data_IF_354472066274
#
_entry.id   IF_354472066274
#
_cell.length_a   1.000
_cell.length_b   1.000
_cell.length_c   1.000
_cell.angle_alpha   90.00
_cell.angle_beta   90.00
_cell.angle_gamma   90.00
#
_symmetry.space_group_name_H-M   'P 1'
#
loop_
_entity.id
_entity.type
_entity.pdbx_description
1 polymer ?
#
# COMPACT_ATOMS: atom_id res chain seq x y z
N UNK A 1 -30.84 71.13 66.24
CA UNK A 1 -31.52 70.18 67.12
C UNK A 1 -31.47 68.94 66.88
N UNK A 2 -30.57 69.01 67.91
CA UNK A 2 -30.35 67.92 69.05
C UNK A 2 -30.18 66.45 68.32
N UNK A 3 -28.84 66.05 68.76
CA UNK A 3 -28.69 64.80 69.61
C UNK A 3 -29.19 63.46 69.07
N UNK A 4 -28.77 62.36 69.11
CA UNK A 4 -27.73 61.49 70.28
C UNK A 4 -27.71 60.28 69.57
N UNK A 5 -26.21 59.78 69.35
CA UNK A 5 -25.59 58.84 70.54
C UNK A 5 -25.99 57.60 70.86
N UNK A 6 -25.56 56.86 71.15
CA UNK A 6 -25.29 55.63 71.89
C UNK A 6 -24.95 54.24 71.02
N UNK A 7 -23.52 53.86 70.88
CA UNK A 7 -22.88 52.74 71.70
C UNK A 7 -23.43 51.59 71.45
N UNK A 8 -22.22 51.02 71.29
CA UNK A 8 -21.41 49.70 71.21
C UNK A 8 -22.43 47.94 71.49
N UNK A 9 -22.12 47.20 70.80
CA UNK A 9 -21.43 46.26 71.29
C UNK A 9 -20.48 45.33 70.55
N UNK A 10 -19.26 44.72 71.25
CA UNK A 10 -18.63 43.61 70.41
C UNK A 10 -19.50 42.13 70.47
N UNK A 11 -19.26 41.73 69.38
CA UNK A 11 -19.36 40.22 69.14
C UNK A 11 -18.46 39.62 68.39
N UNK A 12 -17.18 39.15 69.03
CA UNK A 12 -16.34 38.17 68.21
C UNK A 12 -16.77 36.82 68.04
N UNK A 13 -17.28 36.66 66.31
CA UNK A 13 -17.47 35.72 65.99
C UNK A 13 -16.11 34.68 65.29
N UNK A 14 -15.62 33.88 66.01
CA UNK A 14 -14.04 33.36 65.55
C UNK A 14 -15.41 32.51 64.21
N UNK A 15 -14.46 32.38 63.03
CA UNK A 15 -15.07 31.71 61.77
C UNK A 15 -14.04 30.69 61.77
N UNK A 16 -14.09 29.50 62.28
CA UNK A 16 -13.29 28.54 61.76
C UNK A 16 -12.77 28.36 60.63
N UNK A 17 -11.62 28.63 60.07
CA UNK A 17 -11.39 27.93 58.46
C UNK A 17 -11.38 26.83 58.21
N UNK A 18 -12.08 25.78 57.71
CA UNK A 18 -12.14 24.64 57.16
C UNK A 18 -11.27 24.82 55.84
N UNK A 19 -10.08 24.18 55.76
CA UNK A 19 -9.63 24.38 54.27
C UNK A 19 -10.24 23.07 53.82
N UNK A 20 -11.01 22.76 52.98
CA UNK A 20 -11.38 21.31 52.53
C UNK A 20 -10.34 21.53 51.14
N UNK A 21 -9.15 20.02 51.46
CA UNK A 21 -8.30 19.86 50.64
C UNK A 21 -9.06 19.48 49.39
N UNK A 22 -9.78 19.68 48.04
CA UNK A 22 -10.46 18.97 47.48
C UNK A 22 -8.98 18.84 46.33
N UNK A 23 -8.76 17.28 46.54
CA UNK A 23 -7.68 16.66 45.39
C UNK A 23 -8.94 15.82 44.45
N UNK A 24 -8.98 17.22 43.50
CA UNK A 24 -9.14 16.65 42.13
C UNK A 24 -8.41 15.46 41.57
N UNK A 25 -8.76 14.27 41.69
CA UNK A 25 -8.62 12.97 41.16
C UNK A 25 -9.47 13.04 39.32
N UNK A 26 -8.59 14.07 38.44
CA UNK A 26 -8.63 14.34 37.58
C UNK A 26 -8.22 12.65 36.62
N UNK A 27 -9.44 11.78 35.80
CA UNK A 27 -8.54 10.76 35.63
C UNK A 27 -7.76 11.47 34.12
N UNK A 28 -6.67 10.20 34.32
CA UNK A 28 -5.94 10.92 32.84
C UNK A 28 -6.05 10.01 31.86
N UNK A 29 -6.82 10.32 31.37
CA UNK A 29 -7.27 9.73 29.89
C UNK A 29 -6.06 9.73 29.00
N UNK A 30 -4.95 8.63 29.13
CA UNK A 30 -4.33 8.39 28.09
C UNK A 30 -4.89 7.69 26.70
N UNK A 31 -4.52 8.44 25.91
CA UNK A 31 -5.19 8.08 24.46
C UNK A 31 -4.23 7.07 24.57
N UNK A 32 -4.57 5.95 24.41
CA UNK A 32 -4.02 4.60 23.58
C UNK A 32 -3.70 5.20 22.94
N UNK A 33 -2.69 5.19 21.79
CA UNK A 33 -2.64 5.23 20.30
C UNK A 33 -2.12 4.10 20.00
N UNK A 34 -3.26 3.23 19.44
CA UNK A 34 -3.43 1.98 18.60
C UNK A 34 -2.50 1.84 18.03
N UNK A 35 -1.28 2.09 18.14
CA UNK A 35 -0.63 1.86 17.14
C UNK A 35 -1.56 0.86 15.74
N UNK A 36 -1.83 1.18 14.74
CA UNK A 36 -2.27 0.54 13.97
C UNK A 36 -1.34 -0.09 12.86
N UNK A 37 -1.30 -1.11 13.31
CA UNK A 37 0.03 -2.46 12.92
C UNK A 37 -0.85 -2.34 11.57
N UNK A 38 -0.09 -1.52 10.52
CA UNK A 38 -0.01 -1.43 9.06
C UNK A 38 -0.03 -2.99 8.75
N UNK A 39 -0.88 -3.92 8.54
CA UNK A 39 -0.85 -5.09 8.25
C UNK A 39 -0.20 -5.12 6.67
N UNK A 40 1.14 -5.15 6.43
CA UNK A 40 1.78 -5.72 5.27
C UNK A 40 1.58 -6.92 4.89
N UNK A 41 1.71 -6.94 3.39
CA UNK A 41 0.91 -8.27 2.56
C UNK A 41 2.37 -8.15 1.68
N UNK A 42 2.54 -10.41 1.30
CA UNK A 42 3.58 -10.37 0.16
C UNK A 42 2.31 -10.42 -0.88
N UNK A 43 3.01 -10.43 -2.04
CA UNK A 43 2.75 -10.44 -3.27
C UNK A 43 3.14 -11.29 -3.80
N UNK A 44 3.18 -12.84 -3.94
CA UNK A 44 3.64 -13.84 -4.83
C UNK A 44 2.86 -13.59 -6.52
N UNK A 45 3.85 -13.55 -7.50
CA UNK A 45 4.07 -13.73 -8.60
C UNK A 45 4.55 -14.58 -9.57
N UNK A 46 3.36 -15.77 -9.80
CA UNK A 46 4.30 -16.86 -11.04
C UNK A 46 4.01 -16.41 -12.20
N UNK A 47 4.50 -16.17 -12.97
CA UNK A 47 4.80 -15.95 -14.66
C UNK A 47 5.00 -17.21 -15.17
N UNK A 48 4.29 -17.56 -16.08
CA UNK A 48 4.46 -19.08 -16.74
C UNK A 48 3.94 -18.52 -18.50
N UNK A 49 4.50 -19.53 -19.10
CA UNK A 49 4.59 -19.72 -20.49
C UNK A 49 5.89 -18.97 -21.05
N UNK A 50 6.81 -18.25 -20.81
CA UNK A 50 7.92 -18.35 -21.21
C UNK A 50 8.28 -19.23 -22.06
N UNK A 51 8.35 -18.42 -23.75
CA UNK A 51 9.18 -19.34 -24.79
C UNK A 51 10.75 -19.79 -25.21
N UNK A 52 11.16 -19.67 -24.45
CA UNK A 52 12.39 -19.78 -23.96
C UNK A 52 12.87 -19.14 -22.49
N UNK A 53 14.13 -19.51 -22.14
CA UNK A 53 14.66 -19.25 -20.96
C UNK A 53 16.10 -18.08 -21.26
N UNK A 54 16.09 -17.91 -21.67
CA UNK A 54 16.99 -16.37 -22.24
C UNK A 54 16.65 -15.39 -21.49
N UNK A 55 17.69 -14.59 -20.88
CA UNK A 55 16.98 -13.50 -20.46
C UNK A 55 16.52 -13.31 -18.90
N UNK A 56 15.51 -12.72 -18.54
CA UNK A 56 14.97 -12.44 -17.12
C UNK A 56 13.39 -12.05 -17.23
N UNK A 57 12.29 -12.66 -16.64
CA UNK A 57 10.81 -12.05 -16.16
C UNK A 57 11.70 -10.73 -15.84
N UNK A 58 10.65 -9.13 -16.11
CA UNK A 58 10.53 -8.38 -15.13
C UNK A 58 9.19 -7.60 -15.14
N UNK A 59 8.66 -7.51 -14.11
CA UNK A 59 7.61 -7.22 -13.32
C UNK A 59 7.72 -6.07 -12.92
N UNK A 60 7.30 -5.29 -12.74
CA UNK A 60 6.04 -3.74 -11.93
C UNK A 60 4.83 -3.98 -11.60
N UNK A 61 4.93 -3.42 -10.28
CA UNK A 61 3.73 -3.21 -9.69
C UNK A 61 3.04 -1.63 -9.15
N UNK A 62 1.91 -1.76 -9.61
CA UNK A 62 1.13 -0.26 -10.03
C UNK A 62 -0.18 -0.13 -8.84
N UNK A 63 -0.06 1.17 -8.59
CA UNK A 63 -1.28 1.05 -7.57
C UNK A 63 -2.40 2.20 -7.80
N UNK A 64 -2.14 2.52 -9.55
CA UNK A 64 -2.87 3.30 -10.19
C UNK A 64 -2.96 3.11 -11.35
N UNK A 65 -3.60 4.17 -12.94
CA UNK A 65 -3.30 4.01 -13.89
C UNK A 65 -2.57 4.62 -14.18
N UNK A 66 -1.84 5.90 -13.54
CA UNK A 66 -0.20 6.17 -13.99
C UNK A 66 0.64 5.12 -14.76
N UNK A 67 1.12 5.49 -15.90
CA UNK A 67 2.05 4.80 -16.37
C UNK A 67 2.07 3.47 -17.01
N UNK A 68 0.54 2.63 -16.46
CA UNK A 68 0.33 1.45 -16.37
C UNK A 68 -0.13 1.03 -17.65
N UNK A 69 0.63 -0.05 -18.75
CA UNK A 69 1.46 -0.67 -17.70
C UNK A 69 2.87 -0.75 -18.61
N UNK A 70 3.05 0.77 -19.07
CA UNK A 70 4.18 0.59 -20.25
C UNK A 70 5.42 1.01 -19.69
N UNK A 71 5.49 2.38 -18.43
CA UNK A 71 6.05 3.24 -17.55
C UNK A 71 5.92 3.18 -16.33
N UNK A 72 7.29 1.37 -15.97
CA UNK A 72 8.05 1.56 -14.92
C UNK A 72 8.48 2.42 -14.26
N UNK A 73 8.40 3.38 -14.24
CA UNK A 73 9.11 4.35 -13.63
C UNK A 73 7.79 5.28 -12.47
N UNK A 74 6.55 5.19 -13.21
CA UNK A 74 5.34 5.19 -12.50
C UNK A 74 5.14 4.10 -10.99
N UNK A 75 5.87 2.83 -11.51
CA UNK A 75 5.38 1.55 -11.29
C UNK A 75 6.02 1.80 -9.59
N UNK A 76 4.93 1.57 -8.28
CA UNK A 76 5.59 1.58 -6.98
C UNK A 76 6.93 0.34 -6.70
N UNK A 77 6.82 -0.30 -7.60
CA UNK A 77 8.34 -1.36 -6.61
C UNK A 77 8.27 -2.33 -8.57
N UNK A 78 9.51 -2.58 -8.67
CA UNK A 78 10.22 -3.35 -9.69
C UNK A 78 11.07 -4.31 -9.27
N UNK A 79 10.40 -5.40 -10.04
CA UNK A 79 11.64 -6.67 -9.88
C UNK A 79 12.07 -7.93 -11.14
N UNK A 80 12.98 -8.34 -10.94
CA UNK A 80 13.09 -8.72 -12.09
C UNK A 80 13.43 -10.19 -11.22
N UNK A 81 13.07 -11.55 -12.07
CA UNK A 81 13.57 -12.82 -11.46
C UNK A 81 13.93 -13.67 -12.97
N UNK A 82 14.47 -14.73 -12.67
CA UNK A 82 15.28 -15.91 -13.36
C UNK A 82 14.54 -16.72 -14.02
N UNK A 83 14.06 -17.28 -15.03
CA UNK A 83 13.36 -18.16 -15.53
C UNK A 83 13.85 -19.56 -15.19
N UNK A 84 13.15 -20.30 -14.64
CA UNK A 84 13.31 -21.86 -14.49
C UNK A 84 13.21 -22.55 -15.42
N UNK A 85 14.24 -23.34 -15.66
CA UNK A 85 14.65 -24.13 -16.90
C UNK A 85 13.98 -25.32 -16.92
N UNK A 86 13.16 -25.75 -15.88
CA UNK A 86 12.49 -26.96 -16.10
C UNK A 86 11.15 -26.64 -16.17
N UNK A 87 10.37 -25.65 -15.80
CA UNK A 87 8.72 -25.52 -15.78
C UNK A 87 8.59 -24.03 -16.87
N UNK A 88 9.69 -23.15 -17.74
CA UNK A 88 9.56 -21.93 -18.12
C UNK A 88 8.95 -21.01 -17.28
N UNK A 89 8.64 -20.88 -15.90
CA UNK A 89 8.44 -19.96 -15.41
C UNK A 89 9.11 -19.62 -14.60
N UNK A 90 8.78 -18.01 -14.03
CA UNK A 90 9.33 -17.14 -12.94
C UNK A 90 8.75 -17.23 -11.83
N UNK A 91 9.12 -16.46 -10.58
CA UNK A 91 8.49 -15.98 -9.68
C UNK A 91 9.07 -14.85 -9.20
N UNK A 92 8.05 -13.98 -9.13
CA UNK A 92 8.86 -12.50 -8.43
C UNK A 92 7.85 -12.36 -7.18
N UNK A 93 8.80 -11.71 -6.48
CA UNK A 93 7.82 -11.58 -4.98
C UNK A 93 7.84 -10.11 -4.42
N UNK A 94 6.53 -9.25 -4.20
CA UNK A 94 6.52 -7.84 -3.78
C UNK A 94 6.43 -8.20 -1.95
N UNK A 95 6.80 -7.75 -1.42
CA UNK A 95 6.60 -7.26 0.33
C UNK A 95 6.26 -5.88 0.41
N UNK A 96 5.89 -6.16 1.70
CA UNK A 96 5.57 -4.82 2.58
C UNK A 96 4.39 -4.16 1.98
N UNK A 97 3.51 -4.47 1.48
CA UNK A 97 2.49 -3.77 0.82
C UNK A 97 1.49 -3.76 1.56
N UNK A 98 0.99 -2.29 2.04
CA UNK A 98 -0.32 -1.85 2.28
C UNK A 98 -1.67 -2.41 1.41
N UNK A 99 -2.44 -3.32 2.16
CA UNK A 99 -3.67 -3.14 1.96
C UNK A 99 -4.60 -2.09 0.48
N UNK A 100 -5.30 -3.03 -0.41
CA UNK A 100 -5.24 -1.55 -1.35
C UNK A 100 -5.47 -2.39 -2.91
N UNK A 101 -5.88 -1.49 -3.75
CA UNK A 101 -6.21 -2.49 -5.35
C UNK A 101 -4.45 -1.64 -6.01
N UNK A 102 -4.08 -3.38 -6.52
CA UNK A 102 -2.79 -3.30 -7.21
C UNK A 102 -2.79 -3.63 -8.83
N UNK A 103 -2.15 -3.14 -9.59
CA UNK A 103 -1.87 -3.89 -11.17
C UNK A 103 -0.58 -4.82 -10.94
N UNK A 104 0.07 -5.49 -11.83
CA UNK A 104 0.93 -6.01 -12.27
C UNK A 104 1.61 -6.13 -13.86
N UNK A 105 2.22 -5.77 -14.09
CA UNK A 105 2.90 -5.59 -15.62
C UNK A 105 3.67 -6.88 -15.93
N UNK A 106 4.18 -7.37 -16.35
CA UNK A 106 5.09 -8.11 -16.76
C UNK A 106 6.05 -8.32 -18.11
N UNK A 107 7.03 -8.43 -18.54
CA UNK A 107 7.29 -9.01 -19.80
C UNK A 107 8.83 -9.87 -19.45
N UNK A 108 8.91 -10.24 -20.85
CA UNK A 108 10.07 -11.20 -20.66
C UNK A 108 11.37 -10.67 -21.98
N UNK A 109 11.95 -9.56 -20.65
CA UNK A 109 13.05 -9.57 -21.38
C UNK A 109 14.18 -10.48 -21.85
N UNK A 110 14.17 -10.99 -23.11
CA UNK A 110 15.23 -11.83 -23.65
C UNK A 110 16.45 -11.58 -24.14
N UNK A 111 16.36 -10.41 -24.35
CA UNK A 111 18.04 -9.52 -24.66
C UNK A 111 18.24 -8.71 -23.66
N UNK A 112 18.13 -8.62 -22.38
CA UNK A 112 18.33 -8.03 -20.93
C UNK A 112 18.54 -6.39 -21.41
N UNK A 113 17.95 -5.67 -22.39
CA UNK A 113 17.77 -4.40 -22.24
C UNK A 113 16.61 -3.47 -21.20
N UNK A 114 16.44 -4.32 -20.60
CA UNK A 114 15.43 -3.45 -19.93
C UNK A 114 14.10 -2.81 -20.22
N UNK A 115 13.57 -2.90 -21.65
CA UNK A 115 12.66 -2.45 -22.36
C UNK A 115 11.85 -3.48 -23.07
N UNK A 116 10.45 -3.38 -23.30
CA UNK A 116 9.70 -4.29 -24.07
C UNK A 116 9.74 -4.18 -25.27
N UNK A 117 10.60 -4.85 -25.67
CA UNK A 117 10.68 -4.94 -27.99
C UNK A 117 9.71 -4.30 -28.09
N UNK A 118 9.73 -3.91 -29.24
CA UNK A 118 8.41 -3.86 -30.57
C UNK A 118 8.78 -3.85 -31.47
N UNK A 119 7.94 -4.39 -32.80
CA UNK A 119 8.45 -3.97 -33.87
C UNK A 119 8.35 -2.47 -34.04
N UNK A 120 8.08 -2.55 -36.02
CA UNK A 120 8.31 -0.75 -36.50
C UNK A 120 6.22 -0.42 -36.33
N UNK A 121 5.33 -1.27 -36.21
CA UNK A 121 3.82 -1.40 -35.93
C UNK A 121 3.50 -1.24 -34.45
N UNK A 122 4.41 -1.52 -33.80
CA UNK A 122 4.09 -1.27 -32.07
C UNK A 122 3.39 -2.22 -31.35
N UNK A 123 3.83 -3.51 -32.01
CA UNK A 123 3.28 -4.71 -31.84
C UNK A 123 4.60 -5.57 -30.68
N UNK A 124 4.74 -6.22 -29.64
CA UNK A 124 5.57 -6.59 -28.45
C UNK A 124 6.02 -7.66 -29.61
N UNK A 125 7.71 -7.49 -29.62
CA UNK A 125 8.36 -8.49 -30.09
C UNK A 125 8.58 -10.03 -29.33
N UNK A 126 8.38 -9.22 -27.85
CA UNK A 126 8.64 -10.38 -26.55
C UNK A 126 7.43 -10.12 -25.64
N UNK A 127 7.74 -11.73 -25.16
CA UNK A 127 6.34 -11.94 -24.30
C UNK A 127 5.76 -10.90 -23.32
N UNK A 128 4.82 -10.84 -23.14
CA UNK A 128 4.39 -9.93 -22.04
C UNK A 128 3.15 -10.18 -21.37
N UNK A 129 2.32 -9.74 -20.14
CA UNK A 129 1.52 -10.45 -19.63
C UNK A 129 0.64 -9.06 -18.32
N UNK A 130 -0.29 -9.45 -18.28
CA UNK A 130 -0.71 -8.76 -16.71
C UNK A 130 -1.68 -9.08 -15.77
N UNK A 131 -1.48 -8.92 -14.70
CA UNK A 131 -2.68 -9.52 -13.35
C UNK A 131 -4.05 -9.31 -14.04
N UNK A 132 -4.84 -10.54 -13.44
CA UNK A 132 -6.17 -11.19 -14.22
C UNK A 132 -6.06 -11.63 -15.51
N UNK A 133 -4.79 -11.60 -16.05
CA UNK A 133 -4.80 -12.34 -17.91
C UNK A 133 -5.84 -11.67 -18.26
N UNK A 134 -6.31 -10.64 -18.73
CA UNK A 134 -6.59 -9.94 -19.44
C UNK A 134 -7.00 -10.48 -20.72
N UNK A 135 -8.26 -10.93 -21.47
CA UNK A 135 -7.96 -11.45 -22.97
C UNK A 135 -7.82 -10.52 -24.03
N UNK A 136 -6.98 -10.96 -25.12
CA UNK A 136 -6.33 -9.81 -25.83
C UNK A 136 -6.90 -8.99 -26.68
N UNK A 137 -6.78 -7.74 -26.77
CA UNK A 137 -7.68 -6.81 -27.62
C UNK A 137 -6.57 -5.87 -27.97
N UNK A 138 -6.92 -4.89 -29.43
CA UNK A 138 -6.36 -4.06 -29.46
C UNK A 138 -5.94 -2.97 -27.88
N UNK A 139 -4.21 -3.07 -28.29
CA UNK A 139 -4.00 -1.88 -27.37
C UNK A 139 -3.59 -3.07 -26.52
N UNK A 140 -2.63 -2.09 -25.24
CA UNK A 140 -2.18 -2.62 -23.75
C UNK A 140 -3.54 -2.35 -23.07
N UNK A 141 -3.66 -3.01 -21.86
CA UNK A 141 -4.79 -3.65 -21.04
C UNK A 141 -4.58 -2.27 -20.08
N UNK A 142 -6.19 -1.68 -19.92
CA UNK A 142 -6.04 -1.17 -18.93
C UNK A 142 -5.52 -0.95 -17.20
N UNK A 143 -5.05 -0.41 -16.32
CA UNK A 143 -5.46 -0.53 -15.00
C UNK A 143 -6.50 -1.26 -14.39
N UNK A 144 -7.70 -0.81 -14.61
CA UNK A 144 -8.95 -1.11 -14.51
C UNK A 144 -9.42 -2.46 -14.52
N UNK A 145 -9.07 -2.84 -15.57
CA UNK A 145 -9.50 -4.49 -16.40
C UNK A 145 -8.14 -5.12 -15.73
N UNK A 146 -6.99 -4.68 -14.97
CA UNK A 146 -6.08 -5.63 -14.57
C UNK A 146 -5.80 -5.95 -12.86
N UNK A 147 -6.64 -4.76 -12.32
CA UNK A 147 -6.23 -4.22 -10.84
C UNK A 147 -7.12 -5.53 -9.78
N UNK A 148 -6.36 -5.94 -9.22
CA UNK A 148 -6.50 -6.66 -7.67
C UNK A 148 -6.61 -6.07 -6.75
N UNK A 149 -7.32 -6.45 -5.83
CA UNK A 149 -7.61 -5.85 -4.25
C UNK A 149 -6.69 -7.27 -3.40
N UNK A 150 -5.53 -6.53 -2.80
CA UNK A 150 -4.93 -6.86 -1.67
C UNK A 150 -5.56 -6.57 -0.32
N UNK A 151 -5.77 -7.77 -0.20
CA UNK A 151 -6.35 -7.53 1.42
C UNK A 151 -5.29 -8.47 2.64
N UNK A 152 -5.21 -9.61 2.70
CA UNK A 152 -4.65 -10.50 3.42
C UNK A 152 -3.16 -9.72 3.72
N UNK A 153 -2.46 -11.27 4.77
CA UNK A 153 -0.91 -10.68 4.47
C UNK A 153 -0.22 -11.17 3.42
N UNK A 154 -0.73 -12.50 2.75
CA UNK A 154 0.08 -13.19 1.69
C UNK A 154 -1.07 -13.15 0.62
N UNK A 155 -1.27 -13.14 -0.56
CA UNK A 155 -1.44 -13.37 -1.64
C UNK A 155 -0.76 -13.86 -3.47
N UNK A 156 -0.70 -14.96 -3.91
CA UNK A 156 -0.58 -15.05 -4.89
C UNK A 156 -1.49 -14.97 -6.56
N UNK A 157 -0.71 -14.61 -7.38
CA UNK A 157 -1.22 -14.82 -8.95
C UNK A 157 -0.30 -15.48 -9.70
N UNK A 158 -1.50 -15.70 -10.57
CA UNK A 158 -0.70 -16.37 -11.86
C UNK A 158 -0.58 -15.04 -13.17
N UNK A 159 0.10 -14.91 -13.96
CA UNK A 159 0.33 -14.21 -14.98
C UNK A 159 1.22 -15.24 -16.18
N UNK A 160 0.05 -15.49 -17.16
CA UNK A 160 0.30 -16.33 -18.68
C UNK A 160 1.40 -15.08 -19.55
N UNK A 161 2.04 -15.32 -19.71
CA UNK A 161 2.83 -14.54 -20.83
C UNK A 161 2.34 -15.04 -22.53
N UNK A 162 2.13 -13.70 -22.91
CA UNK A 162 1.38 -13.63 -25.15
C UNK A 162 2.61 -13.52 -25.69
N UNK A 163 2.84 -13.48 -26.45
CA UNK A 163 3.43 -13.16 -28.17
C UNK A 163 2.84 -12.93 -28.93
#
# INVERSE_FOLDING_TARGET
MTQRNISASRFLRIATLFAGLFLSLTPRFSPLLEAQSTRSATLTVHVIGARNTKGKIRAALFRGAEGFPNDASKAIHTQAADIDTQTSSARVVFTDLPPGFYAVSVFHDENMNQKLDKNFVGVPKEGYGASNNPKKKMGPPSFEETKFQLSGTEQSLEIKLMY
#
